data_IF_926206531683
#
_entry.id   IF_926206531683
#
_cell.length_a   1.000
_cell.length_b   1.000
_cell.length_c   1.000
_cell.angle_alpha   90.00
_cell.angle_beta   90.00
_cell.angle_gamma   90.00
#
_symmetry.space_group_name_H-M   'P 1'
#
loop_
_entity.id
_entity.type
_entity.pdbx_description
1 polymer ?
#
# COMPACT_ATOMS: atom_id res chain seq x y z
N UNK A 1 16.19 7.70 -20.10
CA UNK A 1 16.03 8.83 -19.11
C UNK A 1 16.79 8.38 -17.82
N UNK A 2 17.80 8.63 -17.14
CA UNK A 2 17.73 8.18 -15.82
C UNK A 2 16.87 9.28 -14.95
N UNK A 3 16.65 8.13 -13.81
CA UNK A 3 15.74 9.05 -12.33
C UNK A 3 17.02 9.84 -11.63
N UNK A 4 16.85 10.88 -11.09
CA UNK A 4 18.17 11.69 -10.43
C UNK A 4 17.91 10.81 -9.20
N UNK A 5 18.32 10.97 -8.17
CA UNK A 5 18.65 10.47 -6.18
C UNK A 5 17.09 10.53 -5.74
N UNK A 6 16.12 11.95 -5.33
CA UNK A 6 15.31 12.05 -4.91
C UNK A 6 14.06 11.43 -5.67
N UNK A 7 14.30 11.25 -6.91
CA UNK A 7 13.27 10.42 -8.06
C UNK A 7 13.60 9.00 -7.41
N UNK A 8 14.84 8.46 -7.45
CA UNK A 8 14.94 7.21 -7.07
C UNK A 8 14.54 7.01 -5.26
N UNK A 9 14.63 7.52 -4.89
CA UNK A 9 14.50 7.80 -3.15
C UNK A 9 12.56 7.46 -3.12
N UNK A 10 12.12 8.55 -3.78
CA UNK A 10 10.77 8.49 -3.88
C UNK A 10 10.14 7.61 -4.25
N UNK A 11 10.46 6.98 -5.74
CA UNK A 11 9.70 5.65 -6.16
C UNK A 11 10.90 4.52 -5.25
N UNK A 12 11.04 4.32 -4.45
CA UNK A 12 11.26 3.64 -3.32
C UNK A 12 11.05 3.57 -2.14
N UNK A 13 10.76 4.65 -1.38
CA UNK A 13 9.70 5.03 -0.55
C UNK A 13 8.00 4.44 -0.91
N UNK A 14 7.91 4.74 -1.97
CA UNK A 14 6.30 4.51 -2.29
C UNK A 14 6.44 2.53 -2.51
N UNK A 15 7.36 2.17 -2.92
CA UNK A 15 7.34 0.69 -3.43
C UNK A 15 7.61 0.11 -1.78
N UNK A 16 8.22 0.26 -1.03
CA UNK A 16 8.13 0.09 0.96
C UNK A 16 6.66 0.15 1.32
N UNK A 17 6.03 1.84 1.50
CA UNK A 17 4.84 1.87 1.90
C UNK A 17 3.57 1.10 1.31
N UNK A 18 3.72 0.86 -0.27
CA UNK A 18 2.97 -0.27 -0.86
C UNK A 18 2.90 -1.82 -0.23
N UNK A 19 4.31 -2.29 0.20
CA UNK A 19 4.36 -3.53 0.61
C UNK A 19 4.09 -3.65 1.96
N UNK A 20 4.15 -2.85 2.62
CA UNK A 20 4.24 -2.73 4.07
C UNK A 20 2.35 -2.74 4.02
N UNK A 21 1.28 -1.73 3.34
CA UNK A 21 0.37 -1.98 3.42
C UNK A 21 -0.22 -3.53 3.31
N UNK A 22 0.57 -4.14 2.05
CA UNK A 22 0.13 -5.58 1.40
C UNK A 22 0.57 -6.31 2.63
N UNK A 23 1.59 -6.55 3.45
CA UNK A 23 1.72 -7.05 4.86
C UNK A 23 0.44 -6.70 5.80
N UNK A 24 -0.07 -5.60 5.78
CA UNK A 24 -0.70 -5.48 6.81
C UNK A 24 -2.34 -5.77 6.49
N UNK A 25 -2.62 -6.12 5.14
CA UNK A 25 -3.85 -6.61 4.95
C UNK A 25 -3.82 -7.91 5.27
N UNK A 26 -2.14 -8.54 5.08
CA UNK A 26 -2.54 -10.20 5.13
C UNK A 26 -2.37 -10.15 6.72
N UNK A 27 -2.01 -9.68 7.83
CA UNK A 27 -2.21 -9.62 8.98
C UNK A 27 -3.84 -9.22 9.16
N UNK A 28 -4.65 -8.62 8.55
CA UNK A 28 -5.86 -8.31 9.15
C UNK A 28 -6.82 -9.04 8.81
N UNK A 29 -6.28 -10.02 7.56
CA UNK A 29 -6.90 -11.35 7.33
C UNK A 29 -7.15 -12.33 8.18
N UNK A 30 -5.80 -12.17 8.65
CA UNK A 30 -6.47 -13.40 9.86
C UNK A 30 -6.84 -13.06 11.23
N UNK A 31 -6.64 -11.85 11.39
CA UNK A 31 -7.87 -11.35 12.07
C UNK A 31 -9.17 -11.96 12.14
N UNK A 32 -9.46 -11.03 10.93
CA UNK A 32 -10.70 -11.24 10.06
C UNK A 32 -11.39 -12.61 10.43
N UNK A 33 -10.11 -13.59 10.28
CA UNK A 33 -10.43 -15.00 9.89
C UNK A 33 -11.16 -15.35 12.05
N UNK A 34 -10.30 -14.70 12.52
CA UNK A 34 -10.34 -15.27 14.17
C UNK A 34 -11.72 -14.49 14.39
N UNK A 35 -11.65 -13.27 14.24
CA UNK A 35 -13.48 -12.41 14.71
C UNK A 35 -14.32 -13.62 14.37
N UNK A 36 -14.34 -13.94 12.80
CA UNK A 36 -15.16 -15.05 12.17
C UNK A 36 -15.89 -16.35 13.13
N UNK A 37 -14.31 -16.76 13.57
CA UNK A 37 -14.46 -18.00 14.64
C UNK A 37 -14.99 -17.89 15.87
N UNK A 38 -14.57 -16.60 16.75
CA UNK A 38 -15.29 -16.44 17.39
C UNK A 38 -16.90 -15.69 17.18
N UNK A 39 -18.09 -15.69 16.09
CA UNK A 39 -18.79 -15.41 16.05
C UNK A 39 -19.46 -14.10 15.73
N UNK A 40 -18.27 -13.34 15.17
CA UNK A 40 -18.05 -11.84 15.40
C UNK A 40 -18.03 -11.27 13.87
N UNK A 41 -19.28 -11.82 12.82
CA UNK A 41 -19.35 -11.72 11.78
C UNK A 41 -19.23 -10.02 11.45
N UNK A 42 -19.88 -9.14 12.52
CA UNK A 42 -19.27 -7.68 11.95
C UNK A 42 -18.42 -7.09 11.63
N UNK A 43 -17.71 -7.49 13.25
CA UNK A 43 -15.99 -6.94 13.23
C UNK A 43 -15.09 -7.71 11.98
N UNK A 44 -15.93 -8.78 11.59
CA UNK A 44 -14.85 -9.66 10.42
C UNK A 44 -15.44 -9.04 9.39
N UNK A 45 -16.30 -8.34 8.82
CA UNK A 45 -16.50 -7.79 7.74
C UNK A 45 -16.11 -6.79 7.88
N UNK A 46 -15.95 -5.47 8.97
CA UNK A 46 -15.41 -4.76 8.60
C UNK A 46 -13.46 -4.19 8.43
N UNK A 47 -13.06 -5.21 9.18
CA UNK A 47 -11.69 -6.06 9.26
C UNK A 47 -11.59 -6.27 7.59
N UNK A 48 -12.43 -7.42 6.61
CA UNK A 48 -12.51 -7.21 5.58
C UNK A 48 -12.08 -6.01 4.17
N UNK A 49 -13.23 -5.02 4.97
CA UNK A 49 -13.09 -3.73 4.04
C UNK A 49 -11.75 -3.11 4.28
N UNK A 50 -11.47 -3.11 5.34
CA UNK A 50 -9.97 -2.38 5.40
C UNK A 50 -9.11 -3.31 4.74
N UNK A 51 -9.21 -4.65 4.31
CA UNK A 51 -8.20 -5.28 3.31
C UNK A 51 -8.11 -4.79 2.12
N UNK A 52 -9.59 -4.49 1.65
CA UNK A 52 -9.64 -4.39 0.01
C UNK A 52 -9.57 -3.07 0.44
N UNK A 53 -9.20 -1.75 1.47
CA UNK A 53 -8.67 -0.25 0.85
C UNK A 53 -7.40 -0.15 1.12
N UNK A 54 -6.67 -1.50 2.03
CA UNK A 54 -5.43 -1.44 2.31
C UNK A 54 -4.95 -2.15 0.90
N UNK A 55 -5.74 -3.13 -0.16
CA UNK A 55 -5.10 -3.32 -1.35
C UNK A 55 -5.28 -2.09 -2.37
N UNK A 56 -6.30 -1.38 -2.78
CA UNK A 56 -6.43 -0.33 -3.24
C UNK A 56 -5.06 0.79 -3.36
N UNK A 57 -5.22 1.03 -2.23
CA UNK A 57 -4.11 1.90 -1.45
C UNK A 57 -2.79 1.32 -2.06
N UNK A 58 -2.61 -0.09 -1.89
CA UNK A 58 -1.23 -0.45 -2.29
C UNK A 58 -1.21 -0.36 -3.81
N UNK A 59 -2.26 -0.62 -4.37
CA UNK A 59 -2.22 -0.97 -6.43
C UNK A 59 -1.96 0.72 -6.65
N UNK A 60 -2.25 1.71 -5.99
CA UNK A 60 -1.99 3.49 -6.32
C UNK A 60 -0.66 3.51 -6.28
N UNK A 61 -0.55 3.61 -5.04
CA UNK A 61 1.01 3.43 -4.58
C UNK A 61 2.12 2.91 -5.70
N UNK A 62 1.78 1.60 -6.12
CA UNK A 62 2.67 0.88 -7.03
C UNK A 62 2.26 1.71 -8.76
N UNK A 63 1.26 1.88 -8.69
CA UNK A 63 1.14 3.14 -9.88
C UNK A 63 1.84 4.39 -9.68
N UNK A 64 1.69 5.14 -8.60
CA UNK A 64 2.73 6.30 -8.32
C UNK A 64 4.54 6.24 -8.43
N UNK A 65 4.98 4.78 -8.50
CA UNK A 65 6.27 4.13 -8.36
C UNK A 65 6.42 3.80 -9.88
N UNK A 66 6.06 3.42 -10.32
CA UNK A 66 5.89 3.31 -12.44
C UNK A 66 5.68 4.72 -13.18
N UNK A 67 4.99 5.71 -12.32
CA UNK A 67 4.57 7.03 -12.70
C UNK A 67 6.24 7.76 -12.43
N UNK A 68 6.40 7.46 -11.44
CA UNK A 68 8.07 8.27 -11.26
C UNK A 68 8.90 7.69 -12.22
N UNK A 69 8.79 6.46 -11.88
CA UNK A 69 10.23 5.85 -12.74
C UNK A 69 9.47 6.40 -14.90
N UNK A 70 8.55 6.16 -15.05
CA UNK A 70 8.25 7.07 -16.30
C UNK A 70 8.38 8.48 -16.19
N UNK A 71 9.06 8.97 -15.43
CA UNK A 71 9.12 10.86 -15.50
C UNK A 71 7.29 11.32 -15.65
N UNK A 72 7.02 10.90 -15.17
CA UNK A 72 4.73 11.64 -15.04
C UNK A 72 5.50 12.26 -13.65
N UNK A 73 5.82 11.47 -12.72
CA UNK A 73 5.96 12.42 -11.48
C UNK A 73 7.00 12.93 -11.40
N UNK A 74 7.54 13.71 -11.02
CA UNK A 74 9.14 14.41 -10.83
C UNK A 74 8.84 15.12 -9.35
N UNK A 75 10.24 14.64 -8.54
CA UNK A 75 10.22 15.34 -6.84
C UNK A 75 11.08 16.75 -7.12
N UNK A 76 10.38 17.89 -6.79
CA UNK A 76 11.46 19.09 -6.64
C UNK A 76 11.73 18.95 -5.48
N UNK A 77 13.29 19.02 -4.84
CA UNK A 77 13.89 19.03 -3.76
C UNK A 77 12.83 18.63 -2.82
N UNK A 78 12.67 17.46 -1.75
CA UNK A 78 11.82 17.62 -0.27
C UNK A 78 12.74 18.55 0.17
N UNK A 79 11.97 19.17 0.77
CA UNK A 79 12.73 20.45 2.31
C UNK A 79 13.39 19.95 3.29
#
# INVERSE_FOLDING_TARGET
>A
MWLNESENELRRNLQSVASDLRWSAVELLRIAEQLRLAGNDVDAQATLKLCELFQGDEERLKGYAEEVKAKVITRTKAH
#
